data_IF_957753168431
#
_entry.id   IF_957753168431
#
_cell.length_a   1.000
_cell.length_b   1.000
_cell.length_c   1.000
_cell.angle_alpha   90.00
_cell.angle_beta   90.00
_cell.angle_gamma   90.00
#
_symmetry.space_group_name_H-M   'P 1'
#
loop_
_entity.id
_entity.type
_entity.pdbx_description
1 polymer ?
#
# COMPACT_ATOMS: atom_id res chain seq x y z
N UNK A 1 -6.14 0.54 14.23
CA UNK A 1 -4.58 0.24 14.64
C UNK A 1 -4.66 0.14 16.02
N UNK A 2 -4.42 0.80 16.84
CA UNK A 2 -4.59 0.24 18.32
C UNK A 2 -5.36 -0.99 18.94
N UNK A 3 -6.31 -1.16 18.84
CA UNK A 3 -7.50 -1.76 18.75
C UNK A 3 -6.45 -3.69 18.18
N UNK A 4 -6.00 -2.95 16.55
CA UNK A 4 -5.25 -4.43 16.54
C UNK A 4 -4.20 -4.81 16.86
N UNK A 5 -3.45 -3.76 18.14
CA UNK A 5 -2.33 -3.96 18.15
C UNK A 5 -2.53 -4.51 19.56
N UNK A 6 -3.45 -4.14 20.13
CA UNK A 6 -4.54 -4.76 21.53
C UNK A 6 -4.67 -6.20 21.67
N UNK A 7 -5.16 -6.48 20.32
CA UNK A 7 -5.59 -7.98 20.22
C UNK A 7 -4.51 -8.83 19.84
N UNK A 8 -3.35 -8.64 19.26
CA UNK A 8 -2.29 -9.34 18.76
C UNK A 8 -1.39 -9.30 19.88
N UNK A 9 -0.90 -8.61 20.30
CA UNK A 9 -0.15 -8.19 21.77
C UNK A 9 0.28 -8.73 22.87
N UNK A 10 0.93 -9.84 23.37
CA UNK A 10 0.39 -10.34 24.19
C UNK A 10 0.76 -9.65 25.57
N UNK A 11 1.43 -8.50 25.81
CA UNK A 11 1.34 -7.48 26.84
C UNK A 11 0.52 -6.14 27.15
N UNK A 12 -0.18 -6.00 25.77
CA UNK A 12 -0.53 -5.02 25.27
C UNK A 12 -0.09 -2.85 25.07
N UNK A 13 1.15 -3.72 25.01
CA UNK A 13 2.01 -1.99 24.40
C UNK A 13 2.78 -2.35 23.27
N UNK A 14 3.27 -4.12 23.16
CA UNK A 14 3.76 -3.64 21.81
C UNK A 14 3.70 -5.17 21.05
N UNK A 15 4.23 -5.24 19.97
CA UNK A 15 4.00 -6.70 19.19
C UNK A 15 5.46 -7.08 19.20
N UNK A 16 5.56 -8.29 19.64
CA UNK A 16 7.23 -9.08 20.00
C UNK A 16 7.38 -9.75 18.16
N UNK A 17 8.36 -10.59 18.29
CA UNK A 17 8.29 -11.27 16.53
C UNK A 17 7.03 -12.45 16.54
N UNK A 18 6.53 -12.88 17.90
CA UNK A 18 5.86 -13.51 17.55
C UNK A 18 4.40 -13.70 17.42
N UNK A 19 4.15 -12.27 18.29
CA UNK A 19 2.65 -11.73 17.93
C UNK A 19 2.76 -10.61 16.44
N UNK A 20 3.46 -10.20 16.14
CA UNK A 20 3.67 -9.83 15.25
C UNK A 20 3.32 -10.95 13.90
N UNK A 21 3.83 -12.00 13.90
CA UNK A 21 4.08 -13.33 12.84
C UNK A 21 2.24 -13.51 12.85
N UNK A 22 2.01 -13.66 13.82
CA UNK A 22 0.59 -14.37 14.05
C UNK A 22 -0.42 -13.08 13.20
N UNK A 23 -0.36 -11.83 13.60
CA UNK A 23 -0.68 -10.88 12.82
C UNK A 23 -0.68 -10.98 11.39
N UNK A 24 0.71 -11.10 10.73
CA UNK A 24 0.89 -11.21 9.19
C UNK A 24 0.23 -12.67 8.88
N UNK A 25 0.41 -13.47 9.31
CA UNK A 25 -0.95 -14.43 8.90
C UNK A 25 -1.88 -14.48 8.97
N UNK A 26 -2.33 -13.72 10.12
CA UNK A 26 -4.20 -14.02 10.32
C UNK A 26 -4.80 -13.04 9.50
N UNK A 27 -4.17 -11.79 9.62
CA UNK A 27 -4.81 -10.68 8.97
C UNK A 27 -3.99 -10.03 7.40
N UNK A 28 -2.68 -10.23 7.49
CA UNK A 28 -2.45 -9.91 6.11
C UNK A 28 -2.69 -11.24 4.96
N UNK A 29 -2.52 -12.02 5.35
CA UNK A 29 -3.23 -13.30 4.37
C UNK A 29 -1.61 -13.87 4.28
N UNK A 30 -0.48 -13.34 4.50
CA UNK A 30 0.66 -14.09 4.19
C UNK A 30 1.12 -15.20 4.54
N UNK A 31 1.44 -15.88 3.52
CA UNK A 31 1.96 -17.56 3.59
C UNK A 31 2.84 -17.34 4.18
N UNK A 32 3.60 -18.58 4.87
CA UNK A 32 5.24 -18.34 5.20
C UNK A 32 6.03 -17.67 6.17
N UNK A 33 5.18 -16.83 6.54
CA UNK A 33 5.86 -16.06 7.68
C UNK A 33 6.79 -16.24 8.73
N UNK A 34 8.07 -16.12 8.98
CA UNK A 34 9.09 -16.67 9.98
C UNK A 34 9.42 -15.48 10.68
N UNK A 35 9.63 -15.68 11.99
CA UNK A 35 10.46 -14.71 12.93
C UNK A 35 11.50 -13.98 12.13
N UNK A 36 12.11 -14.30 11.17
CA UNK A 36 13.19 -13.51 10.62
C UNK A 36 12.41 -12.14 9.70
N UNK A 37 11.05 -12.62 9.06
CA UNK A 37 10.11 -11.45 8.62
C UNK A 37 9.79 -10.29 9.51
N UNK A 38 9.16 -11.22 10.44
CA UNK A 38 8.84 -10.44 11.64
C UNK A 38 10.07 -9.32 12.51
N UNK A 39 11.27 -9.73 12.73
CA UNK A 39 12.44 -9.04 12.70
C UNK A 39 12.47 -7.66 11.74
N UNK A 40 12.41 -8.71 10.29
CA UNK A 40 12.74 -7.45 9.63
C UNK A 40 11.96 -6.27 9.29
N UNK A 41 10.53 -6.15 9.86
CA UNK A 41 9.90 -5.31 9.58
C UNK A 41 10.30 -4.56 10.68
N UNK A 42 10.05 -5.15 12.18
CA UNK A 42 10.56 -4.00 13.55
C UNK A 42 11.86 -3.34 12.99
N UNK A 43 12.98 -4.11 12.61
CA UNK A 43 13.85 -3.06 12.08
C UNK A 43 13.78 -1.99 11.22
N UNK A 44 12.81 -1.97 10.10
CA UNK A 44 12.61 -1.40 9.31
C UNK A 44 11.47 0.05 10.29
N UNK A 45 11.05 -0.15 10.53
CA UNK A 45 9.66 0.46 10.78
C UNK A 45 9.41 0.99 12.47
N UNK A 46 10.12 0.40 13.16
CA UNK A 46 10.00 0.73 15.03
C UNK A 46 10.86 2.12 14.88
N UNK A 47 10.18 3.09 15.29
CA UNK A 47 11.40 4.25 15.54
C UNK A 47 12.73 4.82 16.70
N UNK A 48 12.18 3.48 17.93
CA UNK A 48 12.92 3.23 19.02
C UNK A 48 14.54 2.54 18.84
N UNK A 49 15.33 2.70 19.31
CA UNK A 49 16.87 1.88 18.82
C UNK A 49 16.63 0.96 19.63
N UNK A 50 15.64 1.29 20.88
CA UNK A 50 15.63 -0.13 22.37
C UNK A 50 14.25 -0.90 21.36
N UNK A 51 13.65 -0.84 21.12
CA UNK A 51 12.44 -1.59 20.39
C UNK A 51 13.21 -2.15 19.55
N UNK A 52 14.07 -1.79 18.13
CA UNK A 52 14.39 -2.77 17.51
C UNK A 52 15.54 -3.60 17.89
N UNK A 53 16.35 -3.37 18.67
CA UNK A 53 17.02 -4.40 19.36
C UNK A 53 16.49 -5.15 20.62
N UNK A 54 15.31 -4.93 21.29
CA UNK A 54 14.90 -6.21 21.80
C UNK A 54 13.45 -6.91 20.94
N UNK A 55 13.50 -6.47 19.75
CA UNK A 55 12.40 -6.60 18.33
C UNK A 55 10.88 -6.54 19.01
N UNK A 56 10.82 -5.22 19.48
CA UNK A 56 9.72 -4.94 19.71
C UNK A 56 9.04 -3.91 18.85
N UNK A 57 7.95 -4.26 18.56
CA UNK A 57 6.88 -3.13 17.82
C UNK A 57 6.02 -2.11 18.39
N UNK A 58 6.30 -1.33 18.13
CA UNK A 58 5.66 -0.38 19.35
C UNK A 58 3.90 0.03 18.66
N UNK A 59 2.92 0.98 19.35
CA UNK A 59 2.30 1.21 18.05
C UNK A 59 2.41 2.62 17.19
N UNK A 60 3.74 3.21 17.36
CA UNK A 60 4.00 4.12 16.40
C UNK A 60 5.05 2.99 15.10
N UNK A 61 5.79 2.24 15.54
CA UNK A 61 6.12 1.37 14.52
C UNK A 61 5.58 0.46 13.72
N UNK A 62 4.37 -0.29 14.50
CA UNK A 62 3.13 -0.87 13.71
C UNK A 62 2.30 0.37 12.83
N UNK A 63 1.94 1.50 13.23
CA UNK A 63 1.47 3.01 12.07
C UNK A 63 2.21 2.55 11.19
N UNK A 64 3.81 2.97 11.39
CA UNK A 64 4.48 3.23 10.17
C UNK A 64 4.37 2.11 9.24
N UNK A 65 4.26 0.86 9.90
CA UNK A 65 4.34 -0.51 8.82
C UNK A 65 3.18 -0.13 7.77
N UNK A 66 1.45 -0.35 9.00
CA UNK A 66 0.56 -0.56 7.96
C UNK A 66 0.40 0.76 7.06
N UNK A 67 0.93 1.88 7.26
CA UNK A 67 0.98 3.16 6.74
C UNK A 67 1.89 2.52 5.35
N UNK A 68 3.14 1.73 5.54
CA UNK A 68 3.56 1.51 4.29
C UNK A 68 3.52 1.28 3.14
N UNK A 69 4.33 1.80 1.89
CA UNK A 69 3.91 0.71 0.85
C UNK A 69 3.91 -0.90 0.38
N UNK A 70 4.22 -1.53 1.44
CA UNK A 70 3.97 -3.02 1.43
C UNK A 70 3.00 -3.44 2.09
N UNK A 71 1.85 -2.47 3.12
CA UNK A 71 0.44 -2.99 3.35
C UNK A 71 -0.11 -2.23 2.12
N UNK A 72 0.02 -1.40 1.49
CA UNK A 72 -0.44 -0.74 0.46
C UNK A 72 -1.66 -2.25 -0.59
N UNK A 73 -2.91 -1.85 -0.52
CA UNK A 73 -3.70 -2.58 -0.64
C UNK A 73 -3.93 -2.88 -2.35
N UNK A 74 -3.67 -2.15 -3.19
CA UNK A 74 -2.59 -2.08 -4.44
C UNK A 74 -1.77 -3.27 -4.70
N UNK A 75 -1.72 -3.92 -5.52
CA UNK A 75 -0.64 -4.91 -5.66
C UNK A 75 0.44 -3.96 -6.42
N UNK A 76 1.30 -4.57 -5.59
CA UNK A 76 2.74 -3.53 -6.49
C UNK A 76 3.21 -4.18 -7.91
N UNK A 77 2.94 -5.47 -8.37
CA UNK A 77 3.32 -6.20 -9.74
C UNK A 77 2.16 -5.21 -10.63
N UNK A 78 1.10 -4.84 -10.45
CA UNK A 78 0.34 -4.15 -11.23
C UNK A 78 0.30 -2.96 -11.62
N UNK A 79 1.36 -1.94 -10.59
CA UNK A 79 2.32 -1.00 -10.92
C UNK A 79 2.38 -0.90 -12.34
N UNK A 80 3.49 -1.82 -12.41
CA UNK A 80 3.85 -2.02 -14.08
C UNK A 80 3.00 -2.66 -15.08
N UNK A 81 3.37 -2.65 -16.14
CA UNK A 81 2.82 -3.27 -17.38
C UNK A 81 3.22 -4.63 -17.07
N UNK A 82 2.44 -5.48 -16.33
CA UNK A 82 2.41 -6.93 -16.61
C UNK A 82 1.55 -7.82 -17.33
N UNK A 83 0.25 -7.25 -18.11
CA UNK A 83 -0.40 -8.25 -18.71
C UNK A 83 0.65 -8.24 -20.16
N UNK A 84 0.44 -9.27 -21.14
CA UNK A 84 0.64 -9.57 -22.45
C UNK A 84 0.23 -8.31 -23.71
N UNK A 85 0.98 -7.43 -23.94
CA UNK A 85 0.94 -6.23 -24.52
C UNK A 85 1.08 -7.01 -26.26
N UNK A 86 0.87 -8.12 -26.75
CA UNK A 86 1.23 -8.29 -27.70
C UNK A 86 -0.07 -8.74 -28.57
N UNK A 87 -1.33 -8.57 -28.06
CA UNK A 87 -2.58 -9.32 -28.42
C UNK A 87 -2.70 -8.00 -29.39
N UNK A 88 -4.23 -7.99 -29.93
CA UNK A 88 -4.67 -6.92 -31.05
C UNK A 88 -5.41 -5.93 -30.24
N UNK A 89 -5.55 -4.62 -30.88
CA UNK A 89 -6.49 -3.56 -29.95
C UNK A 89 -7.39 -4.11 -29.09
N UNK A 90 -8.07 -4.39 -29.91
CA UNK A 90 -9.57 -4.72 -29.58
C UNK A 90 -9.60 -5.91 -28.31
N UNK A 91 -8.69 -6.26 -27.74
CA UNK A 91 -8.38 -7.07 -26.53
C UNK A 91 -8.02 -6.24 -25.34
N UNK A 92 -7.93 -4.93 -25.31
CA UNK A 92 -7.41 -4.19 -24.28
C UNK A 92 -9.07 -3.00 -23.72
N UNK A 93 -8.72 -2.73 -22.99
CA UNK A 93 -9.34 -1.42 -22.51
C UNK A 93 -8.61 -0.33 -22.84
N UNK A 94 -9.06 0.54 -23.58
CA UNK A 94 -8.29 1.79 -23.63
C UNK A 94 -8.48 2.72 -23.06
N UNK A 95 -7.88 3.83 -22.16
CA UNK A 95 -8.33 4.71 -21.38
C UNK A 95 -8.44 5.76 -22.40
N UNK A 96 -10.02 6.34 -22.31
CA UNK A 96 -10.37 7.12 -23.72
C UNK A 96 -11.19 8.57 -22.69
N UNK A 97 -11.10 9.71 -23.22
CA UNK A 97 -11.16 10.58 -23.00
C UNK A 97 -12.58 11.07 -24.22
N UNK A 98 -13.24 11.87 -23.79
CA UNK A 98 -14.36 12.79 -24.61
C UNK A 98 -14.24 14.23 -24.35
N UNK A 99 -14.39 15.02 -25.37
CA UNK A 99 -14.10 16.55 -25.71
C UNK A 99 -12.76 16.89 -24.33
N UNK A 100 -11.72 16.44 -24.64
CA UNK A 100 -10.58 16.68 -23.66
C UNK A 100 -10.35 18.11 -23.10
N UNK A 101 -10.40 18.82 -24.38
CA UNK A 101 -10.55 20.46 -24.44
C UNK A 101 -11.20 21.45 -23.20
N UNK A 102 -12.37 20.59 -23.09
CA UNK A 102 -13.04 21.13 -22.11
C UNK A 102 -13.13 20.86 -20.67
N UNK A 103 -12.83 22.26 -19.93
CA UNK A 103 -11.95 21.68 -18.50
C UNK A 103 -12.78 21.83 -17.23
N UNK A 104 -14.74 22.43 -17.90
CA UNK A 104 -15.77 22.70 -17.27
C UNK A 104 -17.25 21.70 -18.10
N UNK A 105 -18.15 22.36 -17.92
CA UNK A 105 -19.55 22.55 -18.62
C UNK A 105 -19.45 22.31 -20.22
N UNK A 106 -20.64 21.43 -20.82
CA UNK A 106 -20.75 20.98 -21.88
C UNK A 106 -21.15 22.24 -23.34
N UNK A 107 -21.62 23.40 -22.67
CA UNK A 107 -22.19 24.33 -23.43
C UNK A 107 -21.97 26.01 -23.07
N UNK A 108 -21.03 25.92 -21.77
CA UNK A 108 -20.82 27.80 -21.82
C UNK A 108 -18.78 27.13 -21.43
N UNK A 109 -18.75 26.21 -20.87
CA UNK A 109 -17.19 25.80 -20.09
C UNK A 109 -16.16 26.29 -21.23
N UNK A 110 -15.33 26.70 -20.91
CA UNK A 110 -14.22 26.75 -21.76
C UNK A 110 -13.84 26.18 -22.44
N UNK A 111 -12.83 26.01 -23.25
CA UNK A 111 -12.02 24.88 -23.97
C UNK A 111 -10.41 25.70 -23.90
N UNK A 112 -9.69 24.78 -23.38
CA UNK A 112 -8.30 24.91 -22.40
C UNK A 112 -6.78 23.92 -23.22
N UNK A 113 -5.83 23.97 -23.05
CA UNK A 113 -5.08 22.79 -23.57
C UNK A 113 -4.53 22.39 -22.24
N UNK A 114 -4.94 22.60 -21.36
CA UNK A 114 -4.65 22.03 -19.88
C UNK A 114 -5.29 20.88 -19.53
N UNK A 115 -6.75 20.85 -20.18
CA UNK A 115 -7.78 19.05 -20.16
C UNK A 115 -7.00 18.26 -20.80
N UNK A 116 -6.11 18.54 -22.32
CA UNK A 116 -5.61 17.66 -22.87
C UNK A 116 -3.78 16.86 -21.71
N UNK A 117 -3.33 18.08 -20.99
CA UNK A 117 -2.21 17.99 -20.60
C UNK A 117 -2.22 16.78 -19.28
N UNK A 118 -3.38 17.29 -18.78
CA UNK A 118 -4.35 16.44 -17.56
C UNK A 118 -4.14 15.00 -17.75
N UNK A 119 -5.34 14.86 -18.92
CA UNK A 119 -5.87 13.61 -19.64
C UNK A 119 -4.20 12.63 -19.88
N UNK A 120 -3.37 13.58 -20.26
CA UNK A 120 -2.02 12.72 -20.62
C UNK A 120 -0.90 12.10 -19.38
N UNK A 121 -1.30 13.15 -18.59
CA UNK A 121 -0.37 12.78 -17.54
C UNK A 121 -1.23 11.90 -16.28
N UNK A 122 -2.23 11.56 -16.16
CA UNK A 122 -2.85 10.21 -15.85
C UNK A 122 -2.18 9.41 -15.72
#
# INVERSE_FOLDING_TARGET
IYFLLVQFSSNKEFLDTKDLMMFLEAEQGMAHVTEKTSLDIIHKYEPSKEGQERGWLSIDGFTNYLTSPECHIFDPEHKKVCQDMNQTLSHYFINSSHNTYLIEDQFRGPSDITGYIRALKM
#
